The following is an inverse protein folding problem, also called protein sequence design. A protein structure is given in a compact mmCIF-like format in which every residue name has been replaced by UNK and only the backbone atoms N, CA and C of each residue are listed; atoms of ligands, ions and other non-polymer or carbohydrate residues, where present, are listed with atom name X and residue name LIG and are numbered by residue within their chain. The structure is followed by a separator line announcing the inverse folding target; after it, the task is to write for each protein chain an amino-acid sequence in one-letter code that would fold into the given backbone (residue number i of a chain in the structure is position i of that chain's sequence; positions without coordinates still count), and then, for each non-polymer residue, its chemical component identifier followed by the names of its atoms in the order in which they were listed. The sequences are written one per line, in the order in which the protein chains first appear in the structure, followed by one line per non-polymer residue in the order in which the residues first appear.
data_IF_828937428469
#
_entry.id   IF_828937428469
#
_cell.length_a   1.000
_cell.length_b   1.000
_cell.length_c   1.000
_cell.angle_alpha   90.00
_cell.angle_beta   90.00
_cell.angle_gamma   90.00
#
_symmetry.space_group_name_H-M   'P 1'
#
loop_
_entity.id
_entity.type
_entity.pdbx_description
1 polymer ?
#
# COMPACT_ATOMS: atom_id res chain seq x y z
N UNK A 1 -44.52 39.71 -41.73
CA UNK A 1 -43.78 38.22 -42.52
C UNK A 1 -42.41 38.48 -42.55
N UNK A 2 -42.19 37.96 -41.48
CA UNK A 2 -40.38 37.92 -41.50
C UNK A 2 -39.73 37.00 -40.47
N UNK A 3 -40.22 36.11 -40.03
CA UNK A 3 -40.35 35.18 -38.62
C UNK A 3 -39.98 34.15 -38.56
N UNK A 4 -40.59 33.36 -40.13
CA UNK A 4 -40.28 32.01 -39.88
C UNK A 4 -39.17 31.25 -40.84
N UNK A 5 -38.21 32.09 -41.33
CA UNK A 5 -37.21 31.30 -41.68
C UNK A 5 -35.82 30.89 -40.73
N UNK A 6 -36.14 31.45 -39.55
CA UNK A 6 -34.90 31.08 -38.49
C UNK A 6 -35.29 29.97 -37.65
N UNK A 7 -36.09 29.28 -37.91
CA UNK A 7 -36.81 28.28 -36.65
C UNK A 7 -36.03 26.84 -37.48
N UNK A 8 -36.33 26.51 -38.67
CA UNK A 8 -35.66 25.06 -39.54
C UNK A 8 -34.33 25.00 -39.18
N UNK A 9 -33.43 26.45 -39.47
CA UNK A 9 -32.46 26.21 -39.61
C UNK A 9 -31.77 26.35 -37.98
N UNK A 10 -32.09 26.90 -37.27
CA UNK A 10 -31.55 26.08 -35.68
C UNK A 10 -32.24 25.29 -35.27
N UNK A 11 -33.04 24.24 -35.98
CA UNK A 11 -33.19 22.92 -35.63
C UNK A 11 -32.56 21.94 -36.68
N UNK A 12 -32.06 22.29 -37.47
CA UNK A 12 -31.13 21.38 -38.97
C UNK A 12 -29.47 21.51 -38.24
N UNK A 13 -29.42 23.07 -37.36
CA UNK A 13 -27.97 22.98 -36.58
C UNK A 13 -28.04 22.27 -35.44
N UNK A 14 -29.35 22.29 -34.57
CA UNK A 14 -29.34 21.83 -33.23
C UNK A 14 -29.29 20.01 -34.18
N UNK A 15 -29.63 19.81 -34.62
CA UNK A 15 -29.77 17.91 -35.02
C UNK A 15 -28.75 18.14 -36.00
N UNK A 16 -27.72 18.86 -36.80
CA UNK A 16 -26.54 18.60 -37.00
C UNK A 16 -25.43 18.20 -36.04
N UNK A 17 -26.01 19.13 -34.91
CA UNK A 17 -24.68 19.20 -33.53
C UNK A 17 -24.58 17.95 -33.08
N UNK A 18 -26.06 17.85 -32.47
CA UNK A 18 -26.05 16.53 -32.03
C UNK A 18 -25.81 15.17 -32.52
N UNK A 19 -25.61 15.19 -33.69
CA UNK A 19 -25.27 13.69 -34.71
C UNK A 19 -23.84 14.01 -35.03
N UNK A 20 -23.03 15.41 -34.41
CA UNK A 20 -21.10 15.67 -34.36
C UNK A 20 -21.25 15.26 -33.10
N UNK A 21 -21.95 15.03 -32.18
CA UNK A 21 -21.97 14.59 -30.81
C UNK A 21 -21.92 13.16 -30.43
N UNK A 22 -22.56 12.56 -31.16
CA UNK A 22 -23.23 10.84 -31.35
C UNK A 22 -21.64 10.38 -32.04
N UNK A 23 -21.69 10.94 -33.27
CA UNK A 23 -20.82 10.14 -34.45
C UNK A 23 -19.30 10.48 -33.44
N UNK A 24 -18.70 11.31 -32.53
CA UNK A 24 -17.75 11.89 -31.67
C UNK A 24 -17.64 11.10 -30.34
N UNK A 25 -19.00 10.56 -29.97
CA UNK A 25 -18.73 9.65 -29.06
C UNK A 25 -18.69 8.20 -28.67
N UNK A 26 -19.13 7.45 -30.41
CA UNK A 26 -18.96 6.36 -30.98
C UNK A 26 -17.55 6.07 -30.97
N UNK A 27 -16.58 7.19 -30.86
CA UNK A 27 -15.22 6.84 -31.13
C UNK A 27 -14.45 6.68 -30.39
N UNK A 28 -15.30 7.32 -28.51
CA UNK A 28 -14.20 7.76 -27.83
C UNK A 28 -14.69 6.42 -26.79
N UNK A 29 -14.71 5.31 -26.71
CA UNK A 29 -15.40 3.66 -26.00
C UNK A 29 -13.80 3.39 -25.83
N UNK A 30 -12.58 3.87 -26.42
CA UNK A 30 -11.47 3.88 -25.98
C UNK A 30 -10.43 5.11 -25.10
N UNK A 31 -11.33 6.53 -25.84
CA UNK A 31 -10.44 7.25 -24.44
C UNK A 31 -11.20 7.46 -23.08
N UNK A 32 -11.89 6.57 -22.24
CA UNK A 32 -12.34 6.76 -21.17
C UNK A 32 -10.97 6.69 -20.16
N UNK A 33 -10.12 6.54 -20.35
CA UNK A 33 -8.85 7.03 -19.69
C UNK A 33 -8.20 7.81 -19.61
N UNK A 34 -8.51 9.26 -19.83
CA UNK A 34 -7.98 10.53 -20.03
C UNK A 34 -7.79 10.99 -18.47
N UNK A 35 -7.08 10.50 -17.49
CA UNK A 35 -7.29 11.60 -16.19
C UNK A 35 -6.05 12.12 -15.65
N UNK A 36 -5.90 12.69 -15.33
CA UNK A 36 -4.61 13.68 -14.59
C UNK A 36 -4.44 13.31 -13.22
N UNK A 37 -3.10 12.89 -12.21
CA UNK A 37 -3.18 12.13 -11.06
C UNK A 37 -1.90 13.32 -10.51
N UNK A 38 -1.69 13.79 -8.91
CA UNK A 38 -0.83 13.61 -8.42
C UNK A 38 -0.33 12.40 -7.59
N UNK A 39 0.82 11.88 -6.87
CA UNK A 39 1.07 10.83 -6.60
C UNK A 39 1.95 11.64 -5.37
N UNK A 40 1.65 10.88 -3.87
CA UNK A 40 2.06 11.33 -2.37
C UNK A 40 3.43 10.40 -2.78
N UNK A 41 3.92 10.60 -1.66
CA UNK A 41 5.58 10.04 -0.89
C UNK A 41 5.20 8.19 -0.58
N UNK A 42 3.84 7.83 -0.39
CA UNK A 42 3.34 7.05 -0.07
C UNK A 42 2.58 6.32 -0.95
N UNK A 43 2.86 6.55 -2.06
CA UNK A 43 1.88 6.05 -3.54
C UNK A 43 0.44 6.14 -3.43
N UNK A 44 -0.26 7.28 -2.96
CA UNK A 44 -1.60 7.17 -3.04
C UNK A 44 -1.65 8.25 -4.07
N UNK A 45 -2.90 8.22 -4.52
CA UNK A 45 -2.95 8.95 -6.18
C UNK A 45 -4.37 9.45 -5.94
N UNK A 46 -3.98 11.12 -6.78
CA UNK A 46 -5.17 12.20 -6.55
C UNK A 46 -5.63 12.49 -7.87
N UNK A 47 -6.56 11.98 -8.70
CA UNK A 47 -6.99 11.70 -10.03
C UNK A 47 -8.19 12.37 -10.37
N UNK A 48 -7.89 13.38 -11.39
CA UNK A 48 -9.59 13.94 -11.66
C UNK A 48 -9.12 13.95 -13.98
N UNK A 49 -10.78 13.36 -13.75
CA UNK A 49 -10.83 13.57 -15.55
C UNK A 49 -10.57 14.73 -16.08
N UNK A 50 -10.11 14.88 -17.17
CA UNK A 50 -10.04 15.48 -18.12
C UNK A 50 -11.05 16.07 -19.20
N UNK A 51 -11.76 14.77 -19.34
CA UNK A 51 -12.88 14.90 -20.29
C UNK A 51 -14.34 14.11 -19.57
N UNK A 52 -15.51 14.74 -19.59
CA UNK A 52 -17.27 14.24 -19.34
C UNK A 52 -16.64 12.64 -18.99
N UNK A 53 -17.11 12.15 -18.14
CA UNK A 53 -17.91 10.51 -18.31
C UNK A 53 -19.12 10.47 -18.82
N UNK A 54 -19.57 9.20 -18.72
CA UNK A 54 -20.51 8.63 -19.17
C UNK A 54 -22.19 9.32 -18.60
N UNK A 55 -21.80 9.57 -17.10
CA UNK A 55 -22.05 10.84 -16.21
C UNK A 55 -22.89 11.83 -17.14
N UNK A 56 -22.06 12.56 -18.08
CA UNK A 56 -21.91 13.76 -18.25
C UNK A 56 -20.97 14.90 -17.27
N UNK A 57 -20.06 14.40 -16.43
CA UNK A 57 -19.50 15.03 -15.49
C UNK A 57 -17.85 14.31 -15.25
N UNK A 58 -17.44 15.30 -14.67
CA UNK A 58 -15.92 15.40 -14.36
C UNK A 58 -15.66 14.59 -13.19
N UNK A 59 -15.17 13.56 -12.67
CA UNK A 59 -14.49 12.86 -11.36
C UNK A 59 -13.55 13.36 -10.92
N UNK A 60 -13.31 13.40 -9.29
CA UNK A 60 -11.96 13.34 -8.71
C UNK A 60 -12.33 12.36 -7.81
N UNK A 61 -11.08 11.84 -7.98
CA UNK A 61 -10.83 10.69 -7.10
C UNK A 61 -9.63 10.60 -6.43
N UNK A 62 -9.82 10.21 -5.26
CA UNK A 62 -8.80 9.82 -4.23
C UNK A 62 -8.54 7.94 -4.29
N UNK A 63 -7.01 7.71 -4.47
CA UNK A 63 -6.89 6.13 -4.61
C UNK A 63 -5.88 6.06 -3.46
N UNK A 64 -5.63 5.33 -2.54
CA UNK A 64 -4.77 4.98 -2.06
C UNK A 64 -4.31 3.35 -2.64
N UNK A 65 -2.95 3.39 -2.42
CA UNK A 65 -2.20 2.50 -2.17
C UNK A 65 -2.15 0.90 -1.29
N UNK A 66 -3.11 0.02 -1.77
CA UNK A 66 -2.89 -1.46 -1.51
C UNK A 66 -1.61 -1.68 -1.45
N UNK A 67 -0.74 -1.83 -0.19
CA UNK A 67 0.38 -2.14 0.37
C UNK A 67 0.51 -3.73 0.29
N UNK A 68 -0.83 -4.92 -0.36
CA UNK A 68 -0.41 -6.23 0.05
C UNK A 68 -0.10 -6.55 -1.40
N UNK A 69 1.47 -6.26 -1.56
CA UNK A 69 2.02 -6.97 -2.74
C UNK A 69 1.82 -8.53 -2.94
N UNK A 70 1.54 -8.73 -3.76
CA UNK A 70 1.68 -9.74 -5.12
C UNK A 70 3.02 -9.03 -6.27
N UNK A 71 3.71 -9.12 -6.59
CA UNK A 71 4.43 -9.25 -7.78
C UNK A 71 4.59 -7.84 -8.40
N UNK A 72 4.90 -6.73 -7.49
CA UNK A 72 5.23 -5.42 -8.24
C UNK A 72 4.83 -4.58 -8.86
N UNK A 73 3.16 -4.67 -9.00
CA UNK A 73 1.98 -4.08 -9.28
C UNK A 73 1.02 -3.38 -8.32
N UNK A 74 1.36 -1.92 -8.14
CA UNK A 74 0.41 -1.66 -7.30
C UNK A 74 -1.30 -1.45 -7.27
N UNK A 75 -1.77 -2.37 -6.97
CA UNK A 75 -3.36 -1.89 -6.98
C UNK A 75 -3.90 -1.13 -5.74
N UNK A 76 -5.17 0.26 -6.31
CA UNK A 76 -4.99 0.99 -5.65
C UNK A 76 -6.58 0.79 -5.52
N UNK A 77 -7.09 1.14 -4.18
CA UNK A 77 -8.65 1.31 -3.72
C UNK A 77 -8.91 3.05 -3.53
N UNK A 78 -10.40 3.18 -4.05
CA UNK A 78 -11.06 4.30 -4.18
C UNK A 78 -11.15 4.67 -2.98
N UNK A 79 -10.79 5.42 -2.32
CA UNK A 79 -11.02 5.86 -0.97
C UNK A 79 -12.50 6.94 -1.15
N UNK A 80 -11.79 7.92 -1.57
CA UNK A 80 -12.96 9.18 -1.81
C UNK A 80 -13.15 9.03 -3.53
N UNK A 81 -14.61 9.44 -3.78
CA UNK A 81 -14.70 10.31 -5.12
C UNK A 81 -15.73 11.09 -5.30
N UNK A 82 -15.87 12.21 -6.12
CA UNK A 82 -16.80 12.76 -6.51
C UNK A 82 -16.69 13.09 -8.12
N UNK A 83 -17.97 13.51 -8.57
CA UNK A 83 -18.92 14.01 -9.81
C UNK A 83 -18.65 15.69 -9.81
N UNK A 84 -18.46 16.29 -10.97
CA UNK A 84 -18.35 17.64 -11.13
C UNK A 84 -19.03 17.93 -12.30
N UNK A 85 -19.77 19.70 -12.02
CA UNK A 85 -20.40 19.86 -13.82
C UNK A 85 -19.19 20.65 -14.76
N UNK A 86 -17.79 21.27 -13.74
CA UNK A 86 -16.96 21.76 -14.26
C UNK A 86 -15.75 21.12 -14.03
N UNK A 87 -14.69 20.78 -15.50
CA UNK A 87 -13.34 20.63 -14.92
C UNK A 87 -12.47 21.39 -13.63
N UNK A 88 -12.30 22.26 -13.89
CA UNK A 88 -11.48 23.18 -12.83
C UNK A 88 -11.61 23.12 -11.32
N UNK A 89 -13.37 22.59 -10.98
CA UNK A 89 -13.61 22.35 -9.33
C UNK A 89 -13.14 21.11 -9.37
N UNK A 90 -13.30 20.07 -10.44
CA UNK A 90 -13.20 18.88 -10.01
C UNK A 90 -11.22 19.01 -9.57
N UNK A 91 -10.52 19.17 -10.59
CA UNK A 91 -8.65 19.33 -10.45
C UNK A 91 -8.93 20.17 -9.33
N UNK A 92 -9.18 21.66 -8.84
CA UNK A 92 -9.03 22.19 -7.52
C UNK A 92 -9.29 21.02 -6.29
N UNK A 93 -10.36 20.33 -6.11
CA UNK A 93 -11.12 19.34 -5.03
C UNK A 93 -9.55 18.57 -4.73
N UNK A 94 -9.24 18.11 -5.63
CA UNK A 94 -7.97 17.14 -5.90
C UNK A 94 -6.95 17.42 -5.45
N UNK A 95 -6.53 18.87 -5.69
CA UNK A 95 -5.28 19.74 -5.37
C UNK A 95 -5.09 19.99 -3.91
N UNK A 96 -6.21 20.41 -3.53
CA UNK A 96 -6.86 20.51 -1.75
C UNK A 96 -6.13 19.47 -1.28
N UNK A 97 -7.03 18.01 -1.17
CA UNK A 97 -6.29 16.75 -0.68
C UNK A 97 -4.73 16.57 -1.21
N UNK A 98 -3.92 16.83 -1.98
CA UNK A 98 -2.38 17.04 -2.59
C UNK A 98 -2.34 18.18 -1.62
N UNK A 99 -2.18 18.89 -0.85
CA UNK A 99 -1.90 19.92 -0.36
C UNK A 99 -2.04 19.40 1.77
N UNK A 100 -3.17 19.38 1.22
CA UNK A 100 -3.18 18.51 3.08
C UNK A 100 -2.11 17.01 3.20
N UNK A 101 -2.22 16.57 1.93
CA UNK A 101 -1.18 15.20 2.13
C UNK A 101 -0.18 15.37 2.61
N UNK A 102 0.78 16.95 1.51
CA UNK A 102 2.10 17.53 1.47
C UNK A 102 2.16 17.86 2.92
N UNK A 103 1.03 18.99 3.73
CA UNK A 103 1.82 19.58 4.89
C UNK A 103 1.55 18.28 5.71
N UNK A 104 0.65 17.19 5.92
CA UNK A 104 1.21 15.85 6.55
C UNK A 104 2.32 15.55 6.63
N UNK A 105 2.51 14.86 5.49
CA UNK A 105 4.16 14.45 5.26
C UNK A 105 5.20 15.12 5.86
N UNK A 106 5.26 16.77 5.85
CA UNK A 106 6.30 17.59 6.26
C UNK A 106 6.21 17.45 8.04
N UNK A 107 4.64 17.54 8.35
CA UNK A 107 4.70 17.41 10.07
C UNK A 107 5.67 15.70 10.52
N UNK A 108 5.16 14.75 9.76
CA UNK A 108 6.01 13.43 10.03
C UNK A 108 7.25 13.05 9.44
N UNK A 109 7.70 13.61 8.44
CA UNK A 109 9.72 13.92 7.99
C UNK A 109 9.93 14.70 9.68
N UNK A 110 9.40 16.17 9.76
CA UNK A 110 10.48 16.28 11.09
C UNK A 110 10.08 16.29 12.29
N UNK A 111 8.62 15.52 12.47
CA UNK A 111 8.84 14.48 14.09
C UNK A 111 9.82 13.55 13.92
N UNK A 112 10.15 13.16 12.61
CA UNK A 112 11.30 11.49 12.44
C UNK A 112 12.42 11.93 12.62
N UNK A 113 12.94 13.27 12.05
CA UNK A 113 14.16 13.66 12.26
C UNK A 113 14.53 13.99 13.83
N UNK A 114 13.34 14.56 14.18
CA UNK A 114 13.54 14.96 15.42
C UNK A 114 13.26 13.89 16.67
N UNK A 115 12.80 12.68 16.60
CA UNK A 115 13.15 11.57 16.95
C UNK A 115 14.55 10.83 16.70
N UNK A 116 15.45 11.03 15.66
CA UNK A 116 16.41 10.52 15.23
C UNK A 116 17.68 11.47 16.34
N UNK A 117 17.30 12.77 16.28
CA UNK A 117 18.67 13.57 16.80
C UNK A 117 17.89 13.84 18.37
N UNK A 118 17.27 13.37 18.91
CA UNK A 118 17.23 12.92 20.07
C UNK A 118 17.66 11.90 20.50
N UNK A 119 17.15 11.14 19.59
CA UNK A 119 17.90 9.71 20.51
C UNK A 119 19.39 9.74 19.52
N UNK A 120 20.27 10.28 19.25
CA UNK A 120 21.24 10.52 19.17
C UNK A 120 22.02 11.70 19.99
N UNK A 121 20.98 12.83 20.69
CA UNK A 121 21.49 13.30 21.78
C UNK A 121 21.83 12.69 23.16
N UNK A 122 20.72 11.36 22.94
CA UNK A 122 20.57 10.97 24.15
C UNK A 122 21.63 9.79 24.31
N UNK A 123 22.59 9.61 23.08
CA UNK A 123 23.39 8.43 22.71
C UNK A 123 24.58 8.79 24.05
N UNK A 124 24.74 8.25 25.19
CA UNK A 124 26.03 8.36 26.04
C UNK A 124 27.38 8.32 25.04
N UNK A 125 28.35 9.47 25.07
CA UNK A 125 29.21 9.22 24.59
C UNK A 125 30.27 8.36 25.12
N UNK A 126 30.58 7.31 24.78
CA UNK A 126 31.13 6.67 25.61
C UNK A 126 32.60 6.44 24.97
N UNK A 127 33.54 5.96 25.89
CA UNK A 127 34.76 6.18 25.36
C UNK A 127 35.12 4.78 23.97
N UNK A 128 36.22 4.74 23.44
CA UNK A 128 36.33 3.93 21.86
C UNK A 128 36.41 2.57 22.99
N UNK A 129 36.82 1.99 23.95
CA UNK A 129 36.90 1.21 25.13
C UNK A 129 35.76 0.53 25.14
N UNK A 130 34.75 2.08 25.92
CA UNK A 130 33.34 1.21 26.64
C UNK A 130 32.52 0.81 25.16
N UNK A 131 32.88 1.71 24.39
CA UNK A 131 31.80 0.89 23.05
C UNK A 131 32.20 -0.39 22.38
N UNK A 132 33.97 -1.15 22.34
CA UNK A 132 33.92 -2.02 21.72
C UNK A 132 33.58 -3.54 23.31
N UNK A 133 33.42 -2.86 24.76
CA UNK A 133 32.90 -3.48 25.51
C UNK A 133 31.87 -4.23 25.22
N UNK A 134 31.10 -2.74 24.71
CA UNK A 134 29.39 -3.09 24.62
C UNK A 134 28.53 -3.88 23.59
N UNK A 135 29.57 -3.41 22.65
CA UNK A 135 29.92 -4.43 21.71
C UNK A 135 29.65 -5.93 21.64
N UNK A 136 31.23 -6.04 22.38
CA UNK A 136 31.51 -7.66 22.87
C UNK A 136 30.08 -8.22 23.78
N UNK A 137 29.33 -7.44 24.67
CA UNK A 137 28.51 -7.86 25.73
C UNK A 137 26.81 -8.58 25.13
N UNK A 138 26.61 -7.58 23.80
CA UNK A 138 25.94 -7.40 23.08
C UNK A 138 26.14 -8.91 22.13
N UNK A 139 27.19 -8.99 22.05
CA UNK A 139 27.45 -10.20 20.91
C UNK A 139 27.79 -11.68 21.89
N UNK A 140 28.25 -11.34 23.00
CA UNK A 140 28.08 -12.45 23.73
C UNK A 140 26.53 -12.60 24.46
N UNK A 141 25.81 -12.09 24.93
CA UNK A 141 24.17 -12.09 24.68
C UNK A 141 23.58 -12.56 23.75
N UNK A 142 23.92 -12.57 22.47
CA UNK A 142 23.38 -13.14 21.23
C UNK A 142 23.95 -14.64 21.31
N UNK A 143 24.84 -14.61 21.61
CA UNK A 143 25.45 -16.17 21.51
C UNK A 143 24.77 -17.19 22.73
N UNK A 144 24.58 -16.35 23.96
CA UNK A 144 23.97 -16.84 25.06
C UNK A 144 22.42 -17.63 24.50
N UNK A 145 21.75 -16.67 23.79
CA UNK A 145 20.53 -17.12 23.31
C UNK A 145 20.63 -18.46 22.64
N UNK A 146 21.50 -18.39 21.72
CA UNK A 146 21.79 -19.05 20.19
C UNK A 146 21.99 -20.94 21.16
N UNK A 147 23.14 -20.50 21.79
CA UNK A 147 23.19 -21.68 22.48
C UNK A 147 22.38 -22.03 23.59
N UNK A 148 21.23 -21.57 24.14
CA UNK A 148 19.79 -21.59 24.70
C UNK A 148 18.93 -22.35 23.69
N UNK A 149 18.48 -21.88 22.73
CA UNK A 149 17.92 -23.03 21.81
C UNK A 149 18.52 -23.93 21.54
N UNK A 150 19.76 -24.09 21.10
CA UNK A 150 20.62 -25.63 20.66
C UNK A 150 20.16 -25.86 21.65
N UNK A 151 20.62 -26.13 22.78
CA UNK A 151 20.53 -27.10 24.56
C UNK A 151 18.81 -27.08 24.56
N UNK A 152 17.59 -26.50 24.19
CA UNK A 152 16.17 -27.17 24.14
C UNK A 152 16.30 -27.91 22.87
N UNK A 153 16.67 -27.90 21.85
CA UNK A 153 16.64 -28.83 20.38
C UNK A 153 17.31 -30.08 21.31
N UNK A 154 18.36 -29.78 21.89
CA UNK A 154 19.37 -31.55 22.49
C UNK A 154 18.32 -32.23 23.49
N UNK A 155 17.76 -31.43 24.59
CA UNK A 155 16.95 -32.24 25.52
C UNK A 155 16.32 -33.07 24.68
N UNK A 156 15.41 -31.85 23.70
CA UNK A 156 14.01 -32.66 23.24
C UNK A 156 14.34 -33.66 22.37
N UNK A 157 15.14 -33.90 21.67
CA UNK A 157 15.85 -35.00 21.40
C UNK A 157 16.32 -36.15 22.07
N UNK A 158 17.27 -35.94 23.42
CA UNK A 158 17.48 -36.81 24.34
C UNK A 158 16.00 -37.67 24.54
N UNK A 159 15.02 -36.58 25.13
CA UNK A 159 13.77 -36.85 25.57
C UNK A 159 13.22 -37.96 24.73
N UNK A 160 13.15 -38.02 23.26
CA UNK A 160 12.83 -38.42 22.09
C UNK A 160 13.30 -39.87 22.30
N UNK A 161 14.69 -39.61 22.05
CA UNK A 161 15.84 -41.29 22.35
C UNK A 161 15.48 -41.87 23.14
N UNK A 162 15.29 -41.74 24.88
CA UNK A 162 14.84 -42.17 25.85
C UNK A 162 13.33 -42.75 25.55
N UNK A 163 12.25 -42.28 25.05
CA UNK A 163 10.94 -42.97 24.88
C UNK A 163 10.86 -44.13 24.12
N UNK A 164 11.77 -43.85 22.65
CA UNK A 164 12.14 -45.30 21.67
C UNK A 164 12.85 -46.17 22.40
N UNK A 165 13.70 -46.18 23.47
CA UNK A 165 14.30 -47.13 23.96
C UNK A 165 13.93 -47.92 25.38
N UNK A 166 12.56 -47.07 25.84
CA UNK A 166 11.86 -47.35 26.96
C UNK A 166 10.73 -48.22 25.94
N UNK A 167 10.36 -47.84 24.72
CA UNK A 167 8.88 -48.49 23.77
C UNK A 167 10.08 -50.23 23.16
N UNK A 168 11.44 -49.77 22.74
CA UNK A 168 12.49 -51.18 22.00
C UNK A 168 11.77 -52.05 23.34
N UNK A 169 12.58 -51.86 24.31
CA UNK A 169 12.85 -52.89 25.76
C UNK A 169 11.24 -53.68 26.55
N UNK A 170 10.15 -52.23 26.13
CA UNK A 170 8.81 -53.90 26.49
C UNK A 170 8.34 -54.71 25.08
N UNK A 171 8.65 -54.06 23.82
CA UNK A 171 8.35 -54.63 22.95
C UNK A 171 9.26 -56.21 22.81
N UNK A 172 10.78 -56.03 22.88
CA UNK A 172 11.56 -57.32 23.38
C UNK A 172 11.17 -57.77 24.79
N UNK A 173 10.50 -57.27 25.70
CA UNK A 173 9.97 -58.40 26.91
C UNK A 173 8.92 -58.93 26.27
N UNK A 174 8.18 -58.20 26.11
CA UNK A 174 6.96 -59.25 24.70
C UNK A 174 7.10 -60.01 24.03
N UNK A 175 7.76 -59.77 23.27
CA UNK A 175 8.50 -61.26 21.91
C UNK A 175 9.28 -62.26 22.97
N UNK A 176 9.67 -61.75 24.29
CA UNK A 176 10.36 -63.08 25.01
C UNK A 176 9.60 -63.74 26.15
N UNK A 177 8.47 -63.34 26.22
CA UNK A 177 7.39 -63.54 26.77
C UNK A 177 6.33 -64.25 25.79
N UNK A 178 6.62 -63.71 24.53
CA UNK A 178 4.90 -65.16 24.00
C UNK A 178 6.42 -66.09 22.67
N UNK A 179 7.44 -66.21 22.95
CA UNK A 179 8.45 -67.24 22.71
C UNK A 179 8.70 -68.45 23.53
N UNK A 180 8.54 -68.38 24.91
CA UNK A 180 8.25 -68.85 25.86
C UNK A 180 6.78 -69.88 25.98
#
# INVERSE_FOLDING_TARGET
MKDEINDSTKEENLKAFEKLLDEKESLDDTDLGRYRYYEDMYGNQYRWTTHRQKDGKFHATLKKANTTRRRGWLFYETKKEKAFVKRKTAKSWCLKYVQKAKEHQAIVINAREARKQARLDAMPKFTKKETAIKEAEKKIQHLKKLQAKSDSKIKALITRKRTHQKKIKYHEKRISHTLV
#
